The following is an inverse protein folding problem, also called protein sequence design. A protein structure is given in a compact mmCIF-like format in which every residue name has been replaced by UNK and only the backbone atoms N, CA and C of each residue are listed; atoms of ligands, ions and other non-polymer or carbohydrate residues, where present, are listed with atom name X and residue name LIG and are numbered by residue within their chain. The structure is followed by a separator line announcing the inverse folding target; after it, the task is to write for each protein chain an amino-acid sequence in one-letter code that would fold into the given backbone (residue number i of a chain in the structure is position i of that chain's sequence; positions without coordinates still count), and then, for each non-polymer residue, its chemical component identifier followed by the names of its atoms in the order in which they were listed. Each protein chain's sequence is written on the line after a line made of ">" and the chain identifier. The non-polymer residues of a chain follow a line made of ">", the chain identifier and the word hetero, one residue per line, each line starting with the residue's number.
data_IF_291914320560
#
_entry.id   IF_291914320560
#
_cell.length_a   1.000
_cell.length_b   1.000
_cell.length_c   1.000
_cell.angle_alpha   90.00
_cell.angle_beta   90.00
_cell.angle_gamma   90.00
#
_symmetry.space_group_name_H-M   'P 1'
#
loop_
_entity.id
_entity.type
_entity.pdbx_description
1 polymer ?
#
# COMPACT_ATOMS: atom_id res chain seq x y z
N UNK A 1 27.23 6.59 14.87
CA UNK A 1 25.64 6.98 14.16
C UNK A 1 24.83 6.12 14.47
N UNK A 2 23.57 6.30 15.43
CA UNK A 2 22.39 5.59 15.52
C UNK A 2 21.61 5.09 14.57
N UNK A 3 21.61 3.83 14.49
CA UNK A 3 20.85 3.22 13.50
C UNK A 3 19.52 2.50 13.54
N UNK A 4 18.55 2.37 12.83
CA UNK A 4 17.43 1.85 13.65
C UNK A 4 16.90 1.08 12.14
N UNK A 5 15.51 -0.06 12.54
CA UNK A 5 14.76 -0.56 11.21
C UNK A 5 14.16 -0.99 11.93
N UNK A 6 12.70 -0.37 10.98
CA UNK A 6 11.40 -0.74 11.68
C UNK A 6 10.50 -1.53 10.22
N UNK A 7 9.20 -1.87 10.48
CA UNK A 7 8.11 -2.34 10.15
C UNK A 7 6.68 -1.99 10.16
N UNK A 8 5.59 -1.62 9.53
CA UNK A 8 4.33 -1.49 9.57
C UNK A 8 3.66 -2.62 9.67
N UNK A 9 2.99 -2.69 10.34
CA UNK A 9 1.61 -4.38 10.35
C UNK A 9 0.43 -3.64 11.12
N UNK A 10 -0.79 -4.47 10.44
CA UNK A 10 -1.86 -4.22 11.07
C UNK A 10 -1.54 -5.31 12.29
N UNK A 11 -2.99 -5.48 13.56
CA UNK A 11 -2.09 -6.66 14.73
C UNK A 11 -2.11 -7.73 14.32
N UNK A 12 -2.98 -8.48 13.37
CA UNK A 12 -3.13 -9.70 12.37
C UNK A 12 -1.54 -10.22 11.85
N UNK A 13 -0.60 -9.65 11.48
CA UNK A 13 0.42 -9.35 10.67
C UNK A 13 1.90 -9.47 11.54
N UNK A 14 1.62 -8.84 13.15
CA UNK A 14 2.72 -9.19 14.05
C UNK A 14 3.62 -10.46 13.93
N UNK A 15 3.37 -11.56 13.28
CA UNK A 15 4.05 -13.05 13.13
C UNK A 15 4.82 -12.43 12.21
N UNK A 16 4.74 -12.29 11.34
CA UNK A 16 5.00 -11.46 10.00
C UNK A 16 6.61 -10.83 10.62
N UNK A 17 6.30 -9.33 10.86
CA UNK A 17 7.15 -8.61 11.70
C UNK A 17 8.04 -9.30 12.57
N UNK A 18 7.87 -10.06 13.57
CA UNK A 18 8.73 -11.38 13.92
C UNK A 18 9.63 -12.11 13.08
N UNK A 19 9.40 -12.40 12.04
CA UNK A 19 10.15 -13.19 11.01
C UNK A 19 11.18 -12.39 10.86
N UNK A 20 10.66 -11.08 10.46
CA UNK A 20 11.45 -9.84 10.09
C UNK A 20 12.62 -9.23 10.78
N UNK A 21 12.19 -8.90 12.32
CA UNK A 21 13.22 -8.81 13.27
C UNK A 21 13.95 -9.73 13.84
N UNK A 22 13.68 -11.22 13.55
CA UNK A 22 14.49 -11.86 13.91
C UNK A 22 15.83 -12.24 12.70
N UNK A 23 15.13 -11.63 11.50
CA UNK A 23 16.28 -12.43 10.33
C UNK A 23 17.40 -11.01 10.43
N UNK A 24 16.48 -9.63 11.23
CA UNK A 24 17.44 -8.66 11.03
C UNK A 24 18.36 -8.49 12.23
N UNK A 25 18.08 -9.10 13.64
CA UNK A 25 18.51 -8.97 14.36
C UNK A 25 19.82 -10.80 14.63
N UNK A 26 19.65 -11.40 13.52
CA UNK A 26 20.57 -12.23 13.04
C UNK A 26 21.75 -11.57 12.69
N UNK A 27 21.58 -11.09 11.54
CA UNK A 27 22.87 -10.05 10.98
C UNK A 27 22.86 -8.64 11.61
N UNK A 28 22.38 -8.37 12.83
CA UNK A 28 22.79 -7.12 13.32
C UNK A 28 22.31 -7.26 14.33
N UNK A 29 22.64 -7.63 15.75
CA UNK A 29 22.38 -7.61 16.79
C UNK A 29 22.51 -6.34 17.51
N UNK A 30 22.95 -5.67 17.37
CA UNK A 30 23.15 -4.13 18.00
C UNK A 30 22.33 -3.34 16.89
N UNK A 31 21.47 -3.59 15.84
CA UNK A 31 20.67 -2.29 15.41
C UNK A 31 19.37 -2.99 16.19
N UNK A 32 18.70 -1.87 16.82
CA UNK A 32 17.09 -1.94 17.04
C UNK A 32 15.91 -2.29 16.09
N UNK A 33 15.17 -2.79 16.16
CA UNK A 33 13.91 -3.11 15.57
C UNK A 33 12.61 -3.08 15.93
N UNK A 34 11.84 -1.86 14.97
CA UNK A 34 10.81 -2.01 15.75
C UNK A 34 9.55 -2.29 14.97
N UNK A 35 8.18 -2.20 15.87
CA UNK A 35 7.27 -2.42 14.92
C UNK A 35 6.00 -1.35 15.23
N UNK A 36 5.62 -0.16 14.35
CA UNK A 36 4.53 0.28 14.46
C UNK A 36 3.29 -0.50 13.84
N UNK A 37 2.22 -0.31 14.60
CA UNK A 37 0.73 -1.01 14.63
C UNK A 37 -0.13 -0.21 13.65
N UNK A 38 -0.31 -0.01 12.71
CA UNK A 38 -1.38 0.63 12.21
C UNK A 38 -3.01 0.26 12.32
N UNK A 39 -2.85 -0.25 13.83
CA UNK A 39 -4.59 -0.89 13.88
C UNK A 39 -5.11 -0.63 15.55
N UNK A 40 -5.67 -0.29 16.09
CA UNK A 40 -6.56 -0.19 17.93
C UNK A 40 -5.73 -1.06 17.98
N UNK A 41 -5.61 -0.92 19.67
CA UNK A 41 -5.57 -1.83 20.61
C UNK A 41 -6.69 -2.13 20.98
N UNK A 42 -6.81 -3.82 21.26
CA UNK A 42 -8.45 -4.47 21.74
C UNK A 42 -8.48 -5.26 23.01
N UNK A 43 -7.27 -4.94 23.71
CA UNK A 43 -6.95 -5.36 25.13
C UNK A 43 -6.70 -7.19 24.77
N UNK A 44 -7.20 -7.48 23.70
CA UNK A 44 -6.25 -8.86 23.36
C UNK A 44 -4.78 -8.84 22.72
N UNK A 45 -4.47 -8.00 22.40
CA UNK A 45 -2.64 -7.93 22.14
C UNK A 45 -2.49 -6.70 23.02
N UNK A 46 -1.23 -7.24 23.79
CA UNK A 46 -0.96 -5.54 24.57
C UNK A 46 0.08 -5.09 23.55
N UNK A 47 0.80 -4.31 23.43
CA UNK A 47 2.05 -3.80 22.79
C UNK A 47 3.19 -3.81 23.65
N UNK A 48 2.67 -3.75 24.63
CA UNK A 48 4.03 -3.65 25.60
C UNK A 48 4.75 -4.79 25.98
N UNK A 49 3.64 -5.90 25.21
CA UNK A 49 4.47 -8.04 26.10
C UNK A 49 5.09 -7.95 24.61
N UNK A 50 5.08 -7.02 23.08
CA UNK A 50 5.89 -8.19 22.07
C UNK A 50 7.14 -8.10 22.21
N UNK A 51 7.32 -9.06 21.71
CA UNK A 51 8.99 -9.02 21.11
C UNK A 51 9.55 -8.11 21.12
N UNK A 52 9.44 -7.10 20.51
CA UNK A 52 9.87 -5.93 19.77
C UNK A 52 9.18 -4.58 19.85
N UNK A 53 9.82 -3.57 20.61
CA UNK A 53 9.75 -2.68 20.74
C UNK A 53 7.90 -2.02 19.76
N UNK A 54 7.00 -2.08 20.22
CA UNK A 54 5.85 -1.78 19.22
C UNK A 54 4.85 -0.43 19.62
N UNK A 55 4.89 0.26 18.52
CA UNK A 55 4.61 1.21 18.87
C UNK A 55 2.95 1.90 18.03
N UNK A 56 2.48 2.61 18.96
CA UNK A 56 0.79 2.98 17.87
C UNK A 56 1.13 3.61 17.33
N UNK A 57 -0.03 3.77 15.81
CA UNK A 57 0.09 4.72 14.71
C UNK A 57 0.01 6.03 15.74
N UNK A 58 -0.99 6.10 17.00
CA UNK A 58 -1.18 7.25 17.68
C UNK A 58 0.07 8.23 17.85
N UNK A 59 1.15 7.60 17.95
CA UNK A 59 2.54 8.18 18.68
C UNK A 59 3.58 8.70 17.70
N UNK A 60 3.09 8.58 16.00
CA UNK A 60 3.61 9.11 15.39
C UNK A 60 3.79 10.64 15.02
N UNK A 61 2.80 10.99 15.29
CA UNK A 61 2.47 12.69 15.92
C UNK A 61 1.52 13.31 14.82
N UNK A 62 0.31 12.64 13.89
CA UNK A 62 -0.41 12.82 13.02
C UNK A 62 -1.82 13.13 13.52
N UNK A 63 -1.36 14.60 12.87
CA UNK A 63 -2.63 15.80 13.14
C UNK A 63 -3.04 15.94 15.06
N UNK A 64 -1.48 15.52 15.46
CA UNK A 64 -1.78 15.93 17.00
C UNK A 64 -2.39 17.00 17.82
N UNK A 65 -3.65 17.03 18.32
CA UNK A 65 -4.15 17.16 19.83
C UNK A 65 -5.71 16.64 20.03
N UNK A 66 -6.27 15.70 19.16
CA UNK A 66 -7.28 14.90 18.65
C UNK A 66 -6.83 13.21 17.99
N UNK A 67 -5.94 13.03 17.32
CA UNK A 67 -5.96 12.28 16.11
C UNK A 67 -7.07 11.72 15.39
N UNK A 68 -7.76 12.80 14.87
CA UNK A 68 -8.66 13.21 13.67
C UNK A 68 -7.98 13.09 12.04
N UNK A 69 -6.81 13.28 11.85
CA UNK A 69 -6.20 13.15 11.34
C UNK A 69 -5.95 11.64 10.97
N UNK A 70 -5.04 11.51 12.29
CA UNK A 70 -5.40 9.71 12.04
C UNK A 70 -6.55 8.68 11.63
N UNK A 71 -7.37 9.03 12.02
CA UNK A 71 -8.73 8.66 11.80
C UNK A 71 -9.08 8.71 10.58
N UNK A 72 -9.14 9.92 10.25
CA UNK A 72 -9.35 10.06 8.61
C UNK A 72 -8.90 8.91 7.62
N UNK A 73 -7.49 8.99 7.74
CA UNK A 73 -6.76 8.38 6.61
C UNK A 73 -6.72 6.72 7.17
N UNK A 74 -7.12 6.34 8.44
CA UNK A 74 -7.58 5.25 8.72
C UNK A 74 -8.68 4.42 7.99
N UNK A 75 -9.88 5.40 8.20
CA UNK A 75 -10.72 5.30 7.31
C UNK A 75 -10.61 5.80 5.69
N UNK A 76 -10.17 6.73 5.25
CA UNK A 76 -10.09 6.94 3.68
C UNK A 76 -9.07 5.63 3.24
N UNK A 77 -7.81 5.47 3.94
CA UNK A 77 -7.68 4.39 2.88
C UNK A 77 -8.05 2.66 3.67
N UNK A 78 -7.51 1.61 2.31
CA UNK A 78 -7.82 0.31 2.90
C UNK A 78 -6.47 0.05 3.48
N UNK A 79 -6.53 -1.30 4.16
CA UNK A 79 -5.36 -1.43 5.35
C UNK A 79 -3.58 -1.62 4.56
N UNK A 80 -3.80 -1.86 3.33
CA UNK A 80 -2.55 -1.49 2.80
C UNK A 80 -2.42 -0.07 2.34
N UNK A 81 -3.11 0.96 1.74
CA UNK A 81 -2.82 2.07 1.99
C UNK A 81 -2.71 2.97 2.90
N UNK A 82 -3.12 2.71 4.10
CA UNK A 82 -3.02 2.95 5.67
C UNK A 82 -1.34 2.46 5.76
N UNK A 83 -1.05 1.26 6.28
CA UNK A 83 0.33 1.18 6.41
C UNK A 83 1.09 1.67 5.45
N UNK A 84 1.34 1.65 4.40
CA UNK A 84 2.00 2.20 3.50
C UNK A 84 2.19 3.95 3.71
N UNK A 85 0.69 4.89 3.98
CA UNK A 85 0.31 6.04 4.42
C UNK A 85 1.54 6.68 5.12
N UNK A 86 1.82 5.72 6.40
CA UNK A 86 2.58 5.69 7.77
C UNK A 86 4.21 6.12 8.01
N UNK A 87 4.77 5.22 6.61
CA UNK A 87 5.65 5.06 6.23
C UNK A 87 6.46 6.61 6.96
N UNK A 88 6.52 7.88 5.91
CA UNK A 88 7.25 9.06 5.95
C UNK A 88 7.29 9.59 7.54
N UNK A 89 5.76 9.01 8.47
CA UNK A 89 5.59 9.93 9.63
C UNK A 89 6.32 9.14 10.52
N UNK A 90 6.17 7.74 10.32
CA UNK A 90 7.10 7.01 11.19
C UNK A 90 8.42 7.29 10.97
N UNK A 91 9.58 7.12 9.42
CA UNK A 91 11.16 7.80 9.27
C UNK A 91 11.10 8.87 10.35
N UNK A 92 9.88 10.11 10.33
CA UNK A 92 9.81 11.36 11.09
C UNK A 92 10.35 11.11 12.42
N UNK A 93 9.36 10.32 12.95
CA UNK A 93 9.41 9.87 14.03
C UNK A 93 10.89 9.19 14.63
N UNK A 94 11.51 8.05 14.01
CA UNK A 94 12.65 7.99 14.18
C UNK A 94 13.97 9.17 14.48
N UNK A 95 13.65 9.54 12.98
CA UNK A 95 14.98 11.04 12.91
C UNK A 95 14.48 12.07 13.82
N UNK A 96 13.53 12.29 14.66
CA UNK A 96 13.23 13.02 15.99
C UNK A 96 14.00 12.47 16.84
N UNK A 97 13.65 11.17 17.47
CA UNK A 97 14.71 10.35 18.82
C UNK A 97 15.81 10.28 18.52
N UNK A 98 16.54 11.06 16.92
CA UNK A 98 18.13 10.88 17.00
C UNK A 98 18.37 9.88 16.52
N UNK A 99 17.95 8.95 15.54
CA UNK A 99 18.47 7.63 14.82
C UNK A 99 18.98 8.77 13.57
N UNK A 100 19.77 8.50 12.81
CA UNK A 100 20.78 8.94 11.82
C UNK A 100 20.44 8.55 10.81
N UNK A 101 20.14 7.01 10.80
CA UNK A 101 19.92 6.14 9.14
C UNK A 101 18.89 4.76 10.04
N UNK A 102 17.72 5.45 9.18
CA UNK A 102 16.78 4.51 9.53
C UNK A 102 16.35 3.83 8.11
N UNK A 103 15.95 2.26 8.35
CA UNK A 103 15.14 1.39 7.08
C UNK A 103 13.91 1.20 7.59
N UNK A 104 13.76 0.54 6.63
CA UNK A 104 12.05 0.51 6.12
C UNK A 104 11.70 -0.90 5.73
N UNK A 105 11.57 -1.61 6.39
CA UNK A 105 11.16 -3.41 5.09
C UNK A 105 9.54 -3.21 5.55
N UNK A 106 8.95 -3.78 4.71
CA UNK A 106 7.43 -4.50 4.57
C UNK A 106 7.48 -5.53 4.87
N UNK A 107 6.27 -5.92 5.98
CA UNK A 107 6.60 -7.42 6.68
C UNK A 107 6.58 -8.64 6.23
N UNK A 108 6.54 -8.73 5.05
CA UNK A 108 6.82 -9.86 4.34
C UNK A 108 7.99 -9.93 3.39
N UNK A 109 9.22 -8.87 4.45
CA UNK A 109 10.78 -9.18 3.98
C UNK A 109 11.05 -9.89 4.73
N UNK A 110 12.28 -10.70 4.23
CA UNK A 110 13.20 -11.37 5.14
C UNK A 110 14.89 -10.83 4.59
N UNK A 111 15.58 -10.95 5.85
CA UNK A 111 16.87 -10.49 5.54
C UNK A 111 17.75 -12.00 5.75
N UNK A 112 18.94 -12.12 4.77
CA UNK A 112 19.69 -13.02 4.59
C UNK A 112 20.87 -12.50 4.75
N UNK A 113 21.72 -11.57 4.26
CA UNK A 113 22.80 -11.24 4.56
C UNK A 113 22.73 -9.39 5.03
N UNK A 114 24.22 -9.20 5.50
CA UNK A 114 24.39 -7.65 5.97
C UNK A 114 23.59 -6.73 5.12
N UNK A 115 23.22 -6.10 5.91
CA UNK A 115 22.32 -4.63 5.70
C UNK A 115 24.00 -3.07 6.04
N UNK A 116 25.04 -3.55 5.94
CA UNK A 116 26.55 -2.18 6.08
C UNK A 116 26.21 -2.25 5.14
N UNK A 117 25.59 -2.30 3.54
CA UNK A 117 26.19 -1.64 2.56
C UNK A 117 25.06 -0.38 2.53
N UNK A 118 24.07 -0.70 2.75
CA UNK A 118 23.14 0.07 3.23
C UNK A 118 23.17 1.17 3.54
N UNK A 119 23.96 0.78 5.07
CA UNK A 119 24.18 1.92 6.31
C UNK A 119 25.16 2.78 5.51
N UNK A 120 26.05 2.40 5.18
CA UNK A 120 27.43 2.89 4.28
C UNK A 120 27.02 3.69 3.36
N UNK A 121 26.39 3.75 2.47
CA UNK A 121 25.50 4.55 1.48
C UNK A 121 24.33 5.47 1.79
N UNK A 122 23.94 5.70 2.94
CA UNK A 122 23.69 6.63 4.06
C UNK A 122 24.27 7.27 4.69
N UNK A 123 26.29 7.40 4.76
CA UNK A 123 27.35 8.40 5.01
C UNK A 123 26.75 9.62 3.79
N UNK A 124 26.71 9.20 2.45
CA UNK A 124 27.00 10.48 1.36
C UNK A 124 25.04 10.32 0.81
N UNK A 125 23.98 9.55 0.82
CA UNK A 125 23.04 9.66 0.05
C UNK A 125 22.02 10.00 1.35
N UNK A 126 20.99 10.74 0.90
CA UNK A 126 20.17 11.27 1.66
C UNK A 126 18.89 10.36 1.91
N UNK A 127 19.22 9.26 0.66
CA UNK A 127 17.93 8.21 0.37
C UNK A 127 18.35 6.99 -0.24
N UNK A 128 18.27 5.58 0.01
CA UNK A 128 18.44 4.60 -0.49
C UNK A 128 17.12 3.75 -1.08
N UNK A 129 16.86 3.44 -2.49
CA UNK A 129 16.20 2.99 -2.86
C UNK A 129 16.11 1.42 -3.70
N UNK A 130 15.12 0.83 -4.05
CA UNK A 130 15.75 -0.11 -5.07
C UNK A 130 14.29 -0.68 -6.02
N UNK A 131 15.08 -0.56 -7.30
CA UNK A 131 14.03 -0.68 -8.79
C UNK A 131 13.40 -2.02 -8.11
N UNK A 132 12.12 -2.35 -9.06
CA UNK A 132 11.70 -3.67 -9.26
C UNK A 132 11.95 -4.17 -10.21
N UNK A 133 13.35 -3.65 -11.19
CA UNK A 133 13.81 -4.41 -12.23
C UNK A 133 15.17 -4.04 -12.51
N UNK A 134 16.11 -4.52 -12.61
CA UNK A 134 17.53 -3.76 -12.97
C UNK A 134 18.43 -4.11 -14.57
N UNK A 135 17.31 -5.24 -15.31
CA UNK A 135 18.44 -5.48 -16.20
C UNK A 135 17.03 -5.22 -17.59
N UNK A 136 18.26 -4.28 -18.45
CA UNK A 136 17.79 -4.06 -19.74
C UNK A 136 17.46 -4.90 -20.77
N UNK A 137 15.89 -5.73 -21.14
CA UNK A 137 15.41 -6.59 -22.10
C UNK A 137 14.82 -5.78 -23.08
N UNK A 138 15.15 -6.32 -24.55
CA UNK A 138 14.77 -6.27 -25.72
C UNK A 138 13.62 -6.99 -25.59
N UNK A 139 13.29 -8.01 -25.38
CA UNK A 139 12.12 -8.84 -24.91
C UNK A 139 12.22 -9.41 -23.52
N UNK A 140 11.25 -8.24 -23.41
CA UNK A 140 10.77 -8.76 -22.27
C UNK A 140 10.22 -10.41 -21.39
N UNK A 141 10.75 -10.88 -20.29
CA UNK A 141 10.55 -11.87 -20.28
C UNK A 141 9.96 -12.40 -18.69
N UNK A 142 9.04 -10.96 -18.42
CA UNK A 142 9.30 -10.96 -16.74
C UNK A 142 7.37 -11.72 -16.71
N UNK A 143 7.09 -12.02 -15.55
CA UNK A 143 5.74 -12.72 -14.79
C UNK A 143 4.93 -11.19 -14.84
N UNK A 144 5.55 -10.28 -14.49
CA UNK A 144 4.27 -9.05 -14.20
C UNK A 144 4.35 -8.33 -15.25
N UNK A 145 3.57 -7.86 -16.21
CA UNK A 145 3.68 -6.87 -17.56
C UNK A 145 4.53 -5.52 -17.09
N UNK A 146 5.48 -4.95 -17.90
CA UNK A 146 5.83 -3.63 -18.04
C UNK A 146 4.53 -2.87 -17.93
N UNK A 147 3.04 -3.06 -18.71
CA UNK A 147 2.49 -1.82 -18.01
C UNK A 147 1.81 -1.72 -16.83
N UNK A 148 1.84 -3.01 -15.71
CA UNK A 148 1.23 -3.23 -14.61
C UNK A 148 3.11 -2.20 -13.47
N UNK A 149 4.06 -2.64 -14.03
CA UNK A 149 5.34 -1.93 -13.20
C UNK A 149 5.35 -0.51 -13.90
N UNK A 150 5.11 0.14 -14.79
CA UNK A 150 4.87 0.98 -15.20
C UNK A 150 3.67 2.12 -14.51
N UNK A 151 2.67 0.90 -13.82
CA UNK A 151 1.42 1.63 -12.97
C UNK A 151 2.16 2.21 -11.44
N UNK A 152 2.44 0.72 -11.05
CA UNK A 152 2.68 0.61 -9.40
C UNK A 152 3.99 2.18 -9.31
N UNK A 153 5.32 1.81 -10.19
CA UNK A 153 6.26 2.44 -10.26
C UNK A 153 7.63 1.83 -10.22
N UNK A 154 8.45 3.03 -10.27
CA UNK A 154 9.90 2.22 -10.73
C UNK A 154 10.47 1.39 -9.91
N UNK A 155 10.50 2.28 -9.04
CA UNK A 155 10.83 1.46 -7.26
C UNK A 155 10.30 1.12 -6.23
N UNK A 156 10.29 -0.20 -5.55
CA UNK A 156 9.38 -1.08 -4.95
C UNK A 156 9.81 -0.16 -3.13
N UNK A 157 8.82 0.21 -2.64
CA UNK A 157 8.76 0.43 -1.41
C UNK A 157 8.48 -0.35 0.21
N UNK A 158 8.68 -2.00 -0.73
CA UNK A 158 9.07 -2.71 0.36
C UNK A 158 10.27 -2.45 0.93
N UNK A 159 11.01 -1.71 0.60
CA UNK A 159 12.47 -1.13 1.15
C UNK A 159 12.77 0.17 0.63
N UNK A 160 13.03 0.91 1.63
CA UNK A 160 13.40 2.15 1.49
C UNK A 160 14.23 2.69 2.82
N UNK A 161 15.54 3.21 2.49
CA UNK A 161 16.45 3.70 3.39
C UNK A 161 16.35 5.16 3.74
N UNK A 162 16.75 5.78 4.71
CA UNK A 162 16.53 8.00 4.52
C UNK A 162 17.23 7.79 5.74
N UNK A 163 18.48 8.86 5.61
CA UNK A 163 19.48 9.35 6.42
C UNK A 163 18.82 10.51 7.40
N UNK A 164 19.11 11.16 8.41
CA UNK A 164 18.82 12.16 9.12
C UNK A 164 19.62 13.58 8.25
N UNK A 165 19.97 13.67 7.21
CA UNK A 165 19.98 14.54 6.21
C UNK A 165 18.84 15.50 6.05
N UNK A 166 19.15 16.98 5.79
CA UNK A 166 18.32 18.04 5.19
C UNK A 166 17.64 17.28 4.19
N UNK A 167 18.35 17.02 2.80
CA UNK A 167 17.08 16.65 2.29
C UNK A 167 16.80 15.19 2.43
N UNK A 168 16.71 14.25 3.59
CA UNK A 168 15.96 12.89 3.76
C UNK A 168 14.60 13.93 4.51
N UNK A 169 14.78 14.74 5.01
CA UNK A 169 13.84 15.52 5.91
C UNK A 169 13.38 15.74 4.61
N UNK A 170 13.34 17.08 3.87
CA UNK A 170 12.43 17.32 2.64
C UNK A 170 11.73 16.64 1.87
N UNK A 171 12.60 15.21 1.61
CA UNK A 171 12.28 14.10 1.13
C UNK A 171 10.58 13.98 2.00
N UNK A 172 10.61 13.30 3.39
CA UNK A 172 10.41 13.10 4.57
C UNK A 172 9.03 14.14 4.17
N UNK A 173 9.16 15.12 4.34
CA UNK A 173 8.22 16.66 4.98
C UNK A 173 7.55 16.65 3.37
N UNK A 174 7.99 16.44 2.18
CA UNK A 174 7.21 15.93 0.91
C UNK A 174 6.24 15.72 0.89
N UNK A 175 6.70 13.80 0.96
CA UNK A 175 5.76 12.64 1.56
C UNK A 175 4.70 12.82 2.03
N UNK A 176 4.73 13.32 3.58
CA UNK A 176 4.26 13.04 4.62
C UNK A 176 2.60 14.14 3.86
N UNK A 177 3.01 15.00 3.20
CA UNK A 177 1.84 15.78 2.70
C UNK A 177 0.97 15.01 1.50
N UNK A 178 1.71 14.77 0.63
CA UNK A 178 1.15 13.69 -0.46
C UNK A 178 0.28 12.48 -0.04
N UNK A 179 1.25 11.93 1.06
CA UNK A 179 0.43 10.53 1.48
C UNK A 179 -1.10 10.59 2.57
N UNK A 180 -1.31 11.93 3.03
CA UNK A 180 -2.10 12.55 3.87
C UNK A 180 -3.72 12.25 3.01
N UNK A 181 -3.55 12.37 1.64
CA UNK A 181 -4.94 12.38 0.76
C UNK A 181 -4.39 11.82 -0.47
N UNK A 182 -3.80 11.47 -0.98
CA UNK A 182 -3.04 10.75 -2.08
C UNK A 182 -2.13 9.15 -2.03
N UNK A 183 -2.60 8.28 -1.20
CA UNK A 183 -1.92 7.16 -0.83
C UNK A 183 -3.01 6.03 -1.38
N UNK A 184 -3.47 6.53 -2.52
CA UNK A 184 -4.42 5.63 -3.29
C UNK A 184 -3.77 4.40 -4.40
N UNK A 185 -4.48 3.63 -3.94
CA UNK A 185 -4.21 2.05 -4.98
C UNK A 185 -5.36 2.60 -6.49
N UNK A 186 -4.79 3.72 -7.20
CA UNK A 186 -5.96 4.40 -8.44
C UNK A 186 -5.22 4.89 -9.51
N UNK A 187 -5.66 3.47 -11.07
CA UNK A 187 -4.91 4.34 -12.09
C UNK A 187 -5.53 5.07 -12.47
N UNK A 188 -6.60 5.28 -12.28
CA UNK A 188 -7.33 6.59 -13.14
C UNK A 188 -6.37 8.18 -12.58
N UNK A 189 -6.46 8.15 -11.58
CA UNK A 189 -5.60 9.01 -10.79
C UNK A 189 -4.05 8.82 -10.77
N UNK A 190 -3.50 7.88 -11.42
CA UNK A 190 -1.93 7.92 -11.85
C UNK A 190 -1.48 7.67 -10.16
N UNK A 191 -2.22 6.99 -9.35
CA UNK A 191 -1.59 6.75 -7.80
C UNK A 191 -1.35 5.30 -7.71
N UNK A 192 -0.60 5.18 -6.94
CA UNK A 192 -0.03 3.99 -6.69
C UNK A 192 0.46 3.90 -5.12
N UNK A 193 -0.39 4.37 -3.97
CA UNK A 193 -0.36 4.21 -2.99
C UNK A 193 1.08 4.91 -2.69
N UNK A 194 2.02 4.48 -1.55
CA UNK A 194 3.52 5.32 -1.14
C UNK A 194 4.66 5.69 -2.41
N UNK A 195 4.72 4.78 -3.12
CA UNK A 195 5.28 4.46 -3.84
C UNK A 195 5.61 4.91 -4.99
N UNK A 196 4.64 5.35 -6.08
CA UNK A 196 4.51 6.04 -6.75
C UNK A 196 5.16 7.07 -7.27
N UNK A 197 4.51 7.88 -6.11
CA UNK A 197 5.37 9.36 -6.02
C UNK A 197 7.13 9.31 -5.66
N UNK A 198 7.58 8.05 -5.64
CA UNK A 198 8.71 8.34 -5.21
C UNK A 198 9.93 8.27 -6.83
N UNK A 199 9.39 7.74 -7.86
CA UNK A 199 9.46 8.09 -9.43
C UNK A 199 9.97 9.49 -9.43
N UNK A 200 9.39 10.27 -8.95
CA UNK A 200 9.51 11.49 -9.09
C UNK A 200 11.22 11.80 -8.65
N UNK A 201 11.44 11.11 -7.55
CA UNK A 201 12.79 11.77 -7.09
C UNK A 201 13.94 11.59 -7.31
N UNK A 202 14.40 10.83 -8.08
CA UNK A 202 15.91 10.93 -9.42
C UNK A 202 15.75 12.46 -10.04
N UNK A 203 14.88 13.23 -10.09
CA UNK A 203 14.43 14.42 -10.40
C UNK A 203 14.68 15.80 -9.58
N UNK A 204 14.16 15.15 -7.95
CA UNK A 204 14.00 16.25 -7.39
C UNK A 204 15.09 16.43 -6.31
N UNK A 205 15.86 15.28 -5.73
CA UNK A 205 17.10 15.16 -5.32
C UNK A 205 18.27 14.41 -5.59
N UNK A 206 19.34 15.23 -5.59
CA UNK A 206 20.58 14.79 -6.35
C UNK A 206 21.44 13.48 -5.49
N UNK A 207 20.84 13.30 -4.57
CA UNK A 207 21.71 12.52 -3.36
C UNK A 207 21.19 11.39 -3.25
N UNK A 208 20.51 10.68 -4.20
CA UNK A 208 19.95 9.66 -4.13
C UNK A 208 20.79 8.31 -4.47
N UNK A 209 20.58 7.60 -3.53
CA UNK A 209 21.16 6.22 -4.05
C UNK A 209 20.12 5.04 -4.63
N UNK A 210 20.09 4.84 -6.13
CA UNK A 210 19.54 3.88 -6.35
C UNK A 210 20.42 2.64 -6.22
N UNK A 211 20.32 1.67 -5.63
CA UNK A 211 20.84 -0.10 -5.27
C UNK A 211 20.34 -0.95 -6.49
N UNK A 212 20.94 -1.29 -7.06
CA UNK A 212 20.76 -2.09 -7.94
C UNK A 212 21.62 -3.70 -8.32
N UNK A 213 21.84 -3.93 -6.92
CA UNK A 213 22.41 -5.72 -6.90
C UNK A 213 21.03 -6.05 -6.78
N UNK A 214 21.76 -7.09 -7.48
CA UNK A 214 20.79 -8.22 -7.83
C UNK A 214 19.51 -9.46 -6.23
N UNK A 215 21.18 -9.10 -5.57
CA UNK A 215 20.67 -9.71 -4.07
C UNK A 215 19.97 -8.67 -3.56
N UNK A 216 19.21 -7.73 -3.52
CA UNK A 216 18.31 -6.77 -2.87
C UNK A 216 16.81 -6.84 -3.26
N UNK A 217 16.12 -7.04 -2.50
CA UNK A 217 14.49 -6.63 -2.72
C UNK A 217 13.89 -7.90 -3.77
N UNK A 218 14.52 -9.07 -4.12
CA UNK A 218 14.06 -10.27 -4.67
C UNK A 218 12.54 -10.15 -4.66
N UNK A 219 11.97 -10.59 -5.42
CA UNK A 219 10.27 -10.59 -5.23
C UNK A 219 9.82 -11.18 -7.04
N UNK A 220 8.47 -11.40 -7.12
CA UNK A 220 8.11 -11.61 -8.27
C UNK A 220 8.27 -11.14 -9.53
N UNK A 221 7.99 -9.50 -9.43
CA UNK A 221 8.59 -8.75 -10.42
C UNK A 221 10.15 -9.29 -10.94
N UNK A 222 11.21 -9.78 -10.34
CA UNK A 222 12.53 -9.82 -11.14
C UNK A 222 12.62 -11.22 -11.05
N UNK A 223 12.00 -12.34 -10.71
CA UNK A 223 12.38 -13.46 -10.83
C UNK A 223 12.63 -13.92 -12.11
N UNK A 224 12.27 -13.56 -13.29
CA UNK A 224 12.75 -13.79 -14.91
C UNK A 224 14.48 -13.35 -15.04
N UNK A 225 14.61 -11.90 -14.29
CA UNK A 225 16.33 -11.58 -14.55
C UNK A 225 17.33 -12.11 -13.21
N UNK A 226 16.72 -13.07 -11.86
CA UNK A 226 17.47 -13.08 -10.83
C UNK A 226 17.02 -14.50 -10.81
N UNK A 227 18.23 -15.20 -10.32
CA UNK A 227 18.26 -16.91 -10.56
C UNK A 227 19.08 -16.85 -8.84
N UNK A 228 18.51 -17.98 -7.88
CA UNK A 228 19.17 -18.08 -6.71
C UNK A 228 19.52 -19.62 -7.12
N UNK A 229 21.03 -19.21 -6.32
CA UNK A 229 22.09 -20.53 -6.01
C UNK A 229 22.31 -21.06 -4.31
N UNK A 230 22.42 -22.28 -3.91
CA UNK A 230 22.85 -22.18 -2.93
C UNK A 230 24.03 -22.38 -3.15
N UNK A 231 25.55 -22.19 -2.51
CA UNK A 231 26.33 -22.11 -1.96
C UNK A 231 26.95 -22.24 -0.33
N UNK A 232 27.45 -23.29 0.33
CA UNK A 232 27.98 -23.39 1.88
C UNK A 232 26.21 -22.90 2.36
N UNK A 233 25.52 -23.78 2.07
CA UNK A 233 23.93 -23.54 2.77
C UNK A 233 23.78 -21.61 2.78
N UNK A 234 24.10 -20.72 2.05
CA UNK A 234 24.23 -19.62 1.99
C UNK A 234 23.46 -19.05 0.39
N UNK A 235 22.32 -18.23 0.37
CA UNK A 235 21.78 -18.22 -0.90
C UNK A 235 22.37 -16.81 -1.80
N UNK A 236 22.94 -16.84 -3.02
CA UNK A 236 23.48 -16.35 -3.65
C UNK A 236 22.50 -15.86 -4.94
N UNK A 237 22.46 -15.23 -5.52
CA UNK A 237 21.84 -14.38 -6.66
C UNK A 237 22.79 -13.85 -7.70
N UNK A 238 22.39 -14.70 -8.85
CA UNK A 238 23.03 -14.11 -10.45
C UNK A 238 22.06 -13.77 -11.41
N UNK A 239 22.59 -13.22 -12.15
CA UNK A 239 21.44 -12.74 -13.27
C UNK A 239 21.06 -13.86 -14.24
N UNK A 240 20.07 -13.97 -14.35
CA UNK A 240 19.55 -15.27 -14.92
C UNK A 240 19.71 -15.61 -16.32
N UNK A 241 19.86 -13.84 -17.30
CA UNK A 241 19.54 -13.71 -18.82
C UNK A 241 21.28 -13.82 -18.98
N UNK A 242 22.13 -13.11 -18.41
CA UNK A 242 23.70 -13.36 -18.95
C UNK A 242 24.77 -14.17 -18.05
N UNK A 243 24.28 -14.13 -16.70
CA UNK A 243 25.22 -15.27 -15.79
C UNK A 243 26.01 -14.32 -15.11
N UNK A 244 26.23 -12.86 -15.23
CA UNK A 244 26.70 -11.74 -13.83
C UNK A 244 26.30 -11.69 -12.82
N UNK A 245 26.64 -11.00 -12.12
CA UNK A 245 26.42 -9.89 -10.67
C UNK A 245 26.45 -10.70 -9.85
N UNK A 246 27.09 -12.14 -9.88
CA UNK A 246 26.86 -12.78 -8.50
C UNK A 246 27.34 -12.33 -7.21
N UNK A 247 26.10 -12.31 -6.12
CA UNK A 247 26.30 -11.87 -4.48
C UNK A 247 25.21 -12.02 -3.72
N UNK A 248 25.74 -12.26 -2.81
CA UNK A 248 24.58 -12.71 -1.64
C UNK A 248 23.22 -11.87 -2.09
N UNK A 249 22.43 -13.23 -1.87
CA UNK A 249 21.05 -12.58 -1.45
C UNK A 249 21.06 -11.91 0.13
N UNK A 250 20.44 -10.44 -0.35
CA UNK A 250 20.57 -9.48 0.97
C UNK A 250 18.90 -9.59 1.63
N UNK A 251 18.51 -9.08 0.66
CA UNK A 251 16.90 -9.68 1.52
C UNK A 251 15.99 -10.00 -0.04
N UNK A 252 14.98 -11.12 0.52
CA UNK A 252 13.60 -11.44 -0.24
C UNK A 252 12.26 -10.78 0.23
N UNK A 253 11.66 -10.26 -0.84
CA UNK A 253 10.25 -10.02 -0.74
C UNK A 253 9.33 -10.87 -1.50
N UNK A 254 8.51 -11.45 -0.08
CA UNK A 254 7.50 -13.00 0.00
C UNK A 254 6.37 -12.12 -0.74
N UNK A 255 5.93 -11.03 -1.45
CA UNK A 255 5.08 -10.49 -1.93
C UNK A 255 4.11 -11.58 -3.03
N UNK A 256 3.13 -11.73 -2.60
CA UNK A 256 2.22 -12.50 -3.47
C UNK A 256 2.49 -14.14 -2.85
N UNK A 257 3.14 -14.30 -1.64
CA UNK A 257 2.84 -15.82 -1.24
C UNK A 257 2.14 -15.93 0.04
N UNK A 258 0.78 -17.07 -0.06
CA UNK A 258 -0.27 -17.63 0.83
C UNK A 258 0.49 -17.77 2.02
N UNK A 259 1.11 -16.45 3.15
CA UNK A 259 1.49 -16.50 4.49
C UNK A 259 0.48 -17.44 5.39
N UNK A 260 -1.27 -17.61 5.50
CA UNK A 260 -1.51 -18.20 6.37
C UNK A 260 -1.31 -19.56 6.01
N UNK A 261 -0.73 -20.06 4.96
CA UNK A 261 -0.46 -21.45 4.57
C UNK A 261 1.39 -21.63 5.20
N UNK A 262 1.26 -21.03 5.63
CA UNK A 262 3.19 -20.90 5.87
C UNK A 262 3.62 -22.32 6.35
N UNK A 263 2.32 -23.39 6.74
CA UNK A 263 3.08 -24.47 7.76
C UNK A 263 2.60 -25.81 6.69
N UNK A 264 1.94 -25.58 5.53
CA UNK A 264 2.12 -26.18 4.12
C UNK A 264 2.98 -25.79 2.85
N UNK A 265 4.29 -25.98 3.08
CA UNK A 265 4.92 -25.28 1.62
C UNK A 265 4.31 -25.33 -0.05
N UNK A 266 3.68 -26.04 -0.29
CA UNK A 266 2.73 -26.53 -1.03
C UNK A 266 2.05 -24.54 -1.43
N UNK A 267 1.15 -24.95 -0.67
CA UNK A 267 0.03 -24.12 -0.51
C UNK A 267 1.04 -22.86 -0.16
N UNK A 268 1.71 -22.90 0.34
CA UNK A 268 2.65 -21.00 0.84
C UNK A 268 2.91 -20.34 -0.27
N UNK A 269 3.24 -21.77 -1.20
CA UNK A 269 3.79 -20.43 -2.59
C UNK A 269 3.08 -20.52 -3.75
N UNK A 270 3.21 -19.17 -4.37
CA UNK A 270 2.40 -18.29 -5.32
C UNK A 270 2.41 -19.94 -6.96
N UNK A 271 1.05 -20.51 -7.22
CA UNK A 271 1.35 -21.26 -9.00
C UNK A 271 2.32 -20.64 -9.55
N UNK A 272 2.67 -19.46 -9.83
CA UNK A 272 4.20 -19.11 -10.65
C UNK A 272 5.39 -19.39 -10.71
N UNK A 273 5.88 -20.39 -9.23
CA UNK A 273 6.80 -20.27 -8.76
C UNK A 273 7.34 -21.95 -9.60
N UNK A 274 6.52 -22.18 -9.92
CA UNK A 274 6.63 -23.75 -10.42
C UNK A 274 7.56 -23.27 -11.88
N UNK A 275 7.89 -22.03 -12.86
CA UNK A 275 8.41 -21.69 -13.43
C UNK A 275 9.86 -21.26 -13.23
N UNK A 276 10.18 -20.77 -11.75
CA UNK A 276 11.49 -20.70 -11.30
C UNK A 276 12.04 -21.92 -9.82
N UNK A 277 11.58 -23.34 -10.49
CA UNK A 277 12.18 -24.09 -9.18
C UNK A 277 13.30 -23.98 -8.41
N UNK A 278 14.47 -22.63 -8.86
CA UNK A 278 15.69 -22.01 -8.04
C UNK A 278 14.84 -21.47 -7.27
N UNK A 279 13.68 -21.01 -6.83
CA UNK A 279 13.08 -20.16 -5.68
C UNK A 279 12.10 -21.12 -4.63
N UNK A 280 12.17 -22.38 -4.81
CA UNK A 280 11.73 -23.41 -3.92
C UNK A 280 12.79 -23.65 -2.34
N UNK A 281 13.82 -23.57 -2.63
CA UNK A 281 14.57 -23.27 -1.16
C UNK A 281 14.75 -22.62 -0.14
N UNK A 282 14.26 -21.02 -0.86
CA UNK A 282 14.17 -19.75 -0.16
C UNK A 282 12.38 -19.73 0.13
N UNK A 283 12.00 -20.13 -0.65
CA UNK A 283 10.47 -20.26 -0.17
C UNK A 283 10.48 -21.08 0.93
N UNK A 284 10.65 -22.71 1.06
CA UNK A 284 10.98 -23.45 2.19
C UNK A 284 11.31 -22.22 3.72
N UNK A 285 12.50 -22.05 3.13
CA UNK A 285 13.24 -21.57 4.35
C UNK A 285 12.17 -20.82 5.32
N UNK A 286 11.71 -19.57 4.16
CA UNK A 286 10.84 -18.73 4.86
C UNK A 286 9.70 -19.28 5.61
N UNK A 287 8.82 -20.17 4.82
CA UNK A 287 7.59 -20.86 5.43
C UNK A 287 7.99 -21.37 6.71
N UNK A 288 8.97 -21.95 6.56
CA UNK A 288 9.37 -22.49 8.26
C UNK A 288 9.45 -21.54 9.21
N UNK A 289 9.79 -20.38 9.14
CA UNK A 289 10.35 -19.19 9.78
C UNK A 289 9.03 -18.71 10.08
N UNK A 290 8.01 -18.56 9.33
CA UNK A 290 6.69 -18.27 9.73
C UNK A 290 5.85 -19.05 10.38
N UNK A 291 6.01 -20.42 10.22
CA UNK A 291 5.81 -21.13 11.19
C UNK A 291 6.12 -21.32 12.54
N UNK A 292 7.72 -21.33 12.74
CA UNK A 292 8.13 -20.65 14.13
C UNK A 292 7.40 -19.53 14.52
N UNK A 293 6.87 -18.55 14.17
CA UNK A 293 5.73 -17.84 14.65
C UNK A 293 4.35 -17.47 14.65
N UNK A 294 3.75 -19.07 14.20
CA UNK A 294 2.57 -19.50 14.16
C UNK A 294 1.35 -18.32 13.35
N UNK A 295 1.95 -18.08 11.93
CA UNK A 295 1.56 -17.23 11.41
C UNK A 295 0.19 -17.54 11.13
N UNK A 296 0.51 -19.33 10.59
CA UNK A 296 -1.63 -19.38 10.35
C UNK A 296 -2.39 -19.50 11.40
N UNK A 297 -1.98 -19.63 13.01
CA UNK A 297 -2.91 -19.22 14.22
C UNK A 297 -3.36 -17.49 14.33
N UNK A 298 -2.79 -16.79 13.33
CA UNK A 298 -2.53 -14.91 13.35
C UNK A 298 -3.83 -14.72 13.23
N UNK A 299 -5.04 -14.89 11.91
CA UNK A 299 -6.03 -14.78 11.72
C UNK A 299 -7.38 -15.14 12.75
N UNK A 300 -7.61 -15.81 14.00
CA UNK A 300 -8.12 -16.13 14.96
C UNK A 300 -8.02 -14.98 16.24
N UNK A 301 -6.56 -14.29 16.40
CA UNK A 301 -6.48 -13.80 16.99
C UNK A 301 -5.89 -12.18 16.77
N UNK A 302 -6.56 -11.75 15.95
CA UNK A 302 -6.53 -10.09 15.51
C UNK A 302 -7.73 -9.45 14.58
N UNK A 303 -9.01 -9.05 14.60
CA UNK A 303 -9.58 -8.51 13.54
C UNK A 303 -9.25 -7.35 13.20
N UNK A 304 -8.46 -6.54 12.18
CA UNK A 304 -8.47 -5.12 12.07
C UNK A 304 -9.44 -4.22 12.49
N UNK A 305 -8.96 -3.79 13.06
CA UNK A 305 -10.23 -2.38 13.82
C UNK A 305 -10.73 -1.66 12.90
N UNK A 306 -9.87 -1.15 11.84
CA UNK A 306 -10.57 -0.15 11.09
C UNK A 306 -11.16 -0.85 9.50
N UNK A 307 -11.97 -2.11 9.59
CA UNK A 307 -12.46 -2.84 8.83
C UNK A 307 -13.94 -2.35 9.01
N UNK A 308 -14.31 -1.74 10.20
CA UNK A 308 -15.63 -2.14 10.49
C UNK A 308 -15.95 -0.59 11.48
N UNK A 309 -17.15 -0.30 11.54
CA UNK A 309 -17.68 1.06 12.64
C UNK A 309 -17.57 -0.21 13.97
N UNK A 310 -17.69 1.37 14.47
CA UNK A 310 -17.50 0.96 16.18
C UNK A 310 -18.76 -0.42 16.45
N UNK A 311 -19.67 -0.42 15.77
CA UNK A 311 -20.79 -1.43 16.26
C UNK A 311 -21.02 -2.49 15.35
N UNK A 312 -19.43 -2.61 14.46
CA UNK A 312 -19.25 -3.92 13.94
C UNK A 312 -19.62 -3.91 12.35
N UNK A 313 -19.96 -3.12 11.65
CA UNK A 313 -20.49 -3.01 10.64
C UNK A 313 -19.33 -3.04 9.71
N UNK A 314 -19.58 -3.53 8.62
CA UNK A 314 -18.48 -3.89 7.59
C UNK A 314 -17.80 -2.27 6.98
N UNK A 315 -17.21 -1.83 6.64
CA UNK A 315 -16.34 -0.70 5.96
C UNK A 315 -16.00 -1.23 4.10
N UNK A 316 -16.69 -1.10 3.60
CA UNK A 316 -16.30 -1.64 1.94
C UNK A 316 -15.29 -0.66 1.00
N UNK A 317 -15.02 -0.82 0.48
CA UNK A 317 -13.79 0.07 -0.71
C UNK A 317 -14.92 1.12 -1.07
N UNK A 318 -15.92 1.28 -1.27
CA UNK A 318 -16.94 1.93 -1.87
C UNK A 318 -17.70 3.19 -0.54
N UNK A 319 -17.59 2.39 0.66
CA UNK A 319 -17.76 3.42 2.00
C UNK A 319 -16.37 4.40 1.85
N UNK A 320 -15.00 4.03 1.82
CA UNK A 320 -14.12 4.75 1.75
C UNK A 320 -13.67 5.43 1.08
N UNK A 321 -14.23 5.30 -0.56
CA UNK A 321 -13.78 6.40 -1.71
C UNK A 321 -15.22 7.25 -1.70
N UNK A 322 -16.16 6.82 -0.80
CA UNK A 322 -17.14 8.28 -1.03
C UNK A 322 -16.88 9.07 0.32
N UNK A 323 -16.20 8.43 1.45
CA UNK A 323 -15.34 9.47 2.40
C UNK A 323 -14.63 10.12 2.01
N UNK A 324 -13.35 9.64 1.12
CA UNK A 324 -12.40 10.65 0.18
C UNK A 324 -13.02 11.82 -0.64
N UNK A 325 -13.99 11.50 -1.14
CA UNK A 325 -14.71 12.27 -2.14
C UNK A 325 -15.53 13.83 -1.38
N UNK A 326 -15.78 12.98 -0.20
CA UNK A 326 -16.71 13.88 0.70
C UNK A 326 -15.56 14.83 1.59
N UNK A 327 -14.93 14.76 2.00
CA UNK A 327 -12.98 15.37 2.22
C UNK A 327 -12.56 16.50 1.04
N UNK A 328 -12.63 15.55 0.23
CA UNK A 328 -12.24 16.37 -0.95
C UNK A 328 -13.07 17.88 -1.32
N UNK A 329 -14.63 17.41 -1.37
CA UNK A 329 -15.63 18.93 -1.32
C UNK A 329 -15.89 19.32 0.13
N UNK A 330 -15.00 19.51 1.01
CA UNK A 330 -15.33 20.01 1.82
C UNK A 330 -15.93 19.86 2.97
N UNK A 331 -16.30 18.68 3.03
CA UNK A 331 -17.03 18.18 3.99
C UNK A 331 -15.98 17.37 5.44
N UNK A 332 -16.30 17.66 6.71
CA UNK A 332 -15.30 17.14 7.97
C UNK A 332 -16.09 16.11 8.83
N UNK A 333 -15.39 15.03 8.80
CA UNK A 333 -15.69 14.88 10.06
C UNK A 333 -14.89 14.08 11.19
N UNK A 334 -14.94 14.06 12.15
CA UNK A 334 -14.07 14.24 13.17
C UNK A 334 -13.90 12.57 13.94
N UNK A 335 -15.11 11.99 13.98
CA UNK A 335 -15.24 10.70 14.44
C UNK A 335 -15.52 9.78 13.27
N UNK A 336 -15.07 9.73 11.82
CA UNK A 336 -15.53 8.73 11.21
C UNK A 336 -16.22 7.17 11.07
N UNK A 337 -15.65 6.39 12.67
CA UNK A 337 -16.29 5.01 12.79
C UNK A 337 -17.12 5.49 14.03
N UNK A 338 -17.66 6.58 14.12
CA UNK A 338 -18.91 6.68 15.51
C UNK A 338 -20.21 6.11 14.78
N UNK A 339 -20.77 5.40 15.37
CA UNK A 339 -22.21 5.20 14.63
C UNK A 339 -23.24 6.41 15.60
N UNK A 340 -22.91 6.79 16.46
CA UNK A 340 -23.57 7.32 17.71
C UNK A 340 -24.14 9.16 17.33
N UNK A 341 -22.80 9.92 16.26
CA UNK A 341 -22.92 10.97 15.89
C UNK A 341 -23.90 11.08 14.95
N UNK A 342 -25.05 11.76 15.31
CA UNK A 342 -25.96 12.35 14.15
C UNK A 342 -25.47 12.94 13.08
N UNK A 343 -24.73 13.98 12.75
CA UNK A 343 -24.09 14.63 11.79
C UNK A 343 -22.77 14.03 11.29
N UNK A 344 -22.76 12.21 11.90
CA UNK A 344 -21.65 11.53 11.36
C UNK A 344 -21.93 10.57 10.31
N UNK A 345 -20.60 10.45 9.53
CA UNK A 345 -20.87 9.62 8.26
C UNK A 345 -21.42 8.29 8.12
N UNK A 346 -21.29 7.85 9.36
CA UNK A 346 -21.84 6.22 9.53
C UNK A 346 -23.45 6.94 9.52
N UNK A 347 -24.34 7.86 10.08
CA UNK A 347 -25.38 8.11 10.11
C UNK A 347 -25.83 8.72 8.49
N UNK A 348 -25.05 9.43 7.93
CA UNK A 348 -25.37 9.63 7.07
C UNK A 348 -25.52 8.82 5.55
N UNK A 349 -24.67 7.56 6.09
CA UNK A 349 -24.57 6.17 5.08
C UNK A 349 -25.87 5.40 5.19
N UNK A 350 -26.63 5.78 6.69
CA UNK A 350 -27.93 4.56 7.25
C UNK A 350 -28.87 5.47 6.63
N UNK A 351 -28.73 7.03 6.63
CA UNK A 351 -29.90 7.26 5.67
C UNK A 351 -30.30 7.09 4.74
N UNK A 352 -29.44 7.01 3.44
CA UNK A 352 -29.09 6.82 2.52
C UNK A 352 -29.35 5.12 2.11
N UNK A 353 -29.51 3.94 2.93
CA UNK A 353 -29.72 3.25 2.96
C UNK A 353 -28.08 2.42 1.80
N UNK A 354 -27.37 3.29 2.30
CA UNK A 354 -25.75 2.52 2.17
C UNK A 354 -24.92 1.83 2.95
N UNK A 355 -25.68 1.26 4.37
CA UNK A 355 -25.36 -0.04 4.64
C UNK A 355 -26.09 -0.83 4.81
N UNK A 356 -25.53 -2.10 4.36
CA UNK A 356 -25.91 -3.64 4.40
C UNK A 356 -26.24 -4.08 5.63
N UNK A 357 -27.10 -4.86 5.50
CA UNK A 357 -27.38 -5.23 7.07
C UNK A 357 -27.14 -6.92 7.45
N UNK A 358 -26.20 -7.80 6.59
CA UNK A 358 -25.75 -8.92 6.62
C UNK A 358 -24.10 -8.79 6.53
N UNK A 359 -23.49 -8.83 7.59
CA UNK A 359 -22.35 -9.38 8.02
C UNK A 359 -22.03 -10.35 7.18
N UNK A 360 -21.38 -9.82 5.40
CA UNK A 360 -20.02 -11.45 5.22
C UNK A 360 -20.68 -11.18 3.84
N UNK A 361 -19.47 -11.43 3.38
CA UNK A 361 -19.26 -12.00 2.13
C UNK A 361 -19.22 -10.71 0.61
N UNK A 362 -19.92 -9.54 0.50
CA UNK A 362 -19.81 -8.88 -0.52
C UNK A 362 -18.39 -8.24 -0.98
N UNK A 363 -17.69 -7.98 0.25
CA UNK A 363 -16.63 -7.59 -0.47
C UNK A 363 -14.97 -8.55 -0.57
N UNK A 364 -15.43 -9.58 -1.26
CA UNK A 364 -14.73 -11.02 -1.27
C UNK A 364 -15.17 -11.27 -3.08
N UNK A 365 -16.38 -10.89 -3.74
CA UNK A 365 -16.85 -10.91 -4.72
C UNK A 365 -15.57 -10.90 -5.74
N UNK A 366 -15.29 -11.03 -6.28
CA UNK A 366 -14.94 -10.63 -7.64
C UNK A 366 -15.18 -11.78 -9.10
N UNK A 367 -14.71 -11.54 -10.16
CA UNK A 367 -14.95 -12.07 -11.55
C UNK A 367 -15.02 -13.93 -11.52
N UNK A 368 -13.86 -14.35 -10.51
CA UNK A 368 -13.72 -15.66 -10.11
C UNK A 368 -14.40 -16.36 -8.85
N UNK A 369 -14.76 -15.70 -8.12
CA UNK A 369 -15.80 -15.97 -6.83
C UNK A 369 -17.37 -15.39 -7.14
N UNK A 370 -17.70 -15.13 -8.32
CA UNK A 370 -19.13 -14.55 -8.77
C UNK A 370 -19.75 -15.49 -9.27
N UNK A 371 -21.08 -15.97 -8.88
CA UNK A 371 -22.21 -17.16 -9.31
C UNK A 371 -22.50 -16.61 -10.04
N UNK A 372 -22.13 -17.14 -11.22
CA UNK A 372 -23.38 -17.07 -12.55
C UNK A 372 -22.82 -16.24 -13.45
N UNK A 373 -21.50 -15.00 -13.16
CA UNK A 373 -20.43 -14.14 -13.69
C UNK A 373 -20.51 -14.16 -15.23
N UNK A 374 -20.47 -14.76 -16.05
CA UNK A 374 -19.95 -15.34 -17.39
C UNK A 374 -21.78 -15.11 -18.11
N UNK A 375 -23.11 -15.61 -17.52
CA UNK A 375 -24.58 -15.39 -17.80
C UNK A 375 -24.80 -13.86 -17.23
N UNK A 376 -24.50 -13.56 -16.29
CA UNK A 376 -24.58 -12.20 -16.17
C UNK A 376 -23.76 -11.09 -16.90
N UNK A 377 -22.73 -11.20 -17.39
CA UNK A 377 -22.11 -10.20 -18.56
C UNK A 377 -22.88 -10.88 -20.18
N UNK A 378 -23.39 -11.73 -20.11
CA UNK A 378 -23.97 -11.95 -21.05
C UNK A 378 -25.02 -10.94 -21.37
N UNK A 379 -26.30 -10.90 -20.55
CA UNK A 379 -27.13 -9.38 -20.26
C UNK A 379 -26.82 -8.36 -20.35
N UNK A 380 -25.23 -7.71 -19.96
CA UNK A 380 -24.94 -6.36 -20.11
C UNK A 380 -24.22 -6.44 -21.19
N UNK A 381 -23.69 -7.35 -22.20
CA UNK A 381 -23.29 -7.31 -22.98
C UNK A 381 -25.09 -7.01 -24.25
N UNK A 382 -25.55 -7.51 -23.71
CA UNK A 382 -26.90 -7.71 -24.64
C UNK A 382 -27.61 -6.00 -24.78
N UNK A 383 -27.65 -5.97 -23.43
CA UNK A 383 -28.02 -3.79 -23.13
C UNK A 383 -26.95 -3.11 -24.04
N UNK A 384 -25.77 -3.42 -23.34
CA UNK A 384 -25.28 -2.52 -24.70
C UNK A 384 -25.26 -2.40 -26.14
N UNK A 385 -25.36 -3.63 -26.38
CA UNK A 385 -25.79 -4.11 -28.07
C UNK A 385 -26.88 -2.79 -28.04
N UNK A 386 -28.23 -2.92 -27.26
CA UNK A 386 -29.32 -2.36 -27.83
C UNK A 386 -29.21 -0.69 -27.21
N UNK A 387 -28.39 -0.56 -26.27
CA UNK A 387 -27.41 1.38 -26.14
C UNK A 387 -27.75 1.79 -27.52
N UNK A 388 -26.10 0.62 -28.27
CA UNK A 388 -25.27 0.95 -29.15
C UNK A 388 -26.48 1.27 -30.71
N UNK A 389 -27.41 0.44 -30.45
CA UNK A 389 -28.45 0.28 -31.55
C UNK A 389 -29.40 1.47 -31.73
N UNK A 390 -30.03 2.67 -30.55
CA UNK A 390 -30.51 3.09 -29.92
C UNK A 390 -29.29 4.58 -30.56
N UNK A 391 -28.39 4.80 -29.40
CA UNK A 391 -27.73 5.65 -29.79
C UNK A 391 -26.69 6.25 -30.80
N UNK A 392 -26.64 5.06 -31.90
CA UNK A 392 -25.42 5.38 -32.25
C UNK A 392 -24.16 5.05 -31.84
N UNK A 393 -23.49 5.05 -33.33
CA UNK A 393 -21.69 3.97 -32.73
C UNK A 393 -20.78 5.44 -32.35
N UNK A 394 -21.55 6.70 -32.03
CA UNK A 394 -20.62 7.74 -31.73
C UNK A 394 -20.84 8.13 -30.45
N UNK A 395 -22.38 7.88 -30.19
CA UNK A 395 -22.66 8.57 -29.21
C UNK A 395 -22.59 7.32 -27.84
N UNK A 396 -22.65 5.99 -28.58
CA UNK A 396 -22.05 4.61 -27.57
C UNK A 396 -20.78 4.75 -26.98
N UNK A 397 -19.66 5.29 -28.26
CA UNK A 397 -18.16 5.40 -27.99
C UNK A 397 -18.08 6.41 -26.89
N UNK A 398 -18.61 7.73 -26.92
CA UNK A 398 -19.17 8.59 -26.36
C UNK A 398 -19.32 8.06 -24.30
N UNK A 399 -20.67 7.58 -24.21
CA UNK A 399 -21.00 6.70 -23.53
C UNK A 399 -20.07 6.07 -22.58
N UNK A 400 -19.16 5.06 -23.43
CA UNK A 400 -18.14 4.39 -22.52
C UNK A 400 -17.09 4.86 -22.33
N UNK A 401 -16.33 6.33 -23.09
CA UNK A 401 -15.79 6.61 -21.86
C UNK A 401 -16.39 7.91 -20.97
N UNK A 402 -17.54 8.00 -20.96
CA UNK A 402 -18.02 8.61 -19.83
C UNK A 402 -18.44 7.33 -18.86
N UNK A 403 -18.40 6.21 -19.19
CA UNK A 403 -19.21 5.60 -17.66
C UNK A 403 -17.88 4.78 -17.51
N UNK A 404 -16.31 5.08 -17.56
CA UNK A 404 -15.56 4.91 -17.36
C UNK A 404 -15.01 5.60 -15.85
N UNK A 405 -15.65 6.93 -15.59
CA UNK A 405 -15.62 7.47 -14.88
C UNK A 405 -16.28 7.75 -14.16
N UNK A 406 -17.85 7.51 -14.46
CA UNK A 406 -18.80 7.79 -13.78
C UNK A 406 -19.41 6.45 -13.16
N UNK A 407 -18.71 5.57 -13.01
CA UNK A 407 -18.91 4.19 -12.07
C UNK A 407 -17.84 4.36 -11.20
N UNK A 408 -16.83 5.29 -10.93
CA UNK A 408 -15.96 5.64 -9.91
C UNK A 408 -16.65 5.63 -8.56
N UNK A 409 -17.06 5.31 -7.03
CA UNK A 409 -17.16 5.36 -6.24
C UNK A 409 -17.59 6.97 -5.71
N UNK A 410 -16.25 7.04 -6.13
CA UNK A 410 -15.80 9.05 -5.75
C UNK A 410 -17.21 9.66 -6.93
N UNK A 411 -17.63 9.60 -7.61
CA UNK A 411 -18.75 10.30 -8.56
C UNK A 411 -19.98 9.61 -8.32
N UNK A 412 -20.38 8.33 -7.70
CA UNK A 412 -22.09 8.00 -6.97
C UNK A 412 -22.13 9.19 -5.66
N UNK A 413 -21.41 10.10 -5.34
CA UNK A 413 -22.05 11.49 -4.19
C UNK A 413 -23.73 11.32 -4.50
N UNK A 414 -24.46 11.05 -5.43
CA UNK A 414 -25.65 11.56 -5.59
C UNK A 414 -26.44 10.88 -5.12
N UNK A 415 -25.99 9.57 -4.44
CA UNK A 415 -26.68 8.26 -3.63
C UNK A 415 -26.65 9.03 -2.29
N UNK A 416 -26.23 10.23 -2.19
CA UNK A 416 -26.33 10.88 -0.95
C UNK A 416 -27.06 11.94 -0.35
N UNK A 417 -28.40 11.79 -0.17
CA UNK A 417 -29.67 13.33 -0.44
C UNK A 417 -28.93 14.79 0.05
N UNK A 418 -28.08 14.30 1.39
CA UNK A 418 -27.49 15.85 1.92
C UNK A 418 -26.78 16.59 1.05
N UNK A 419 -26.02 16.17 -0.01
CA UNK A 419 -25.37 16.15 -1.00
C UNK A 419 -25.27 16.42 -2.37
N UNK A 420 -26.71 15.29 -2.43
CA UNK A 420 -27.00 15.61 -3.87
C UNK A 420 -26.83 16.85 -4.58
N UNK A 421 -26.74 17.05 -6.16
CA UNK A 421 -26.56 18.14 -7.00
C UNK A 421 -25.53 19.34 -6.13
N UNK A 422 -24.91 18.96 -5.58
CA UNK A 422 -24.34 20.05 -4.50
C UNK A 422 -22.39 19.60 -4.60
N UNK A 423 -22.57 18.31 -5.14
CA UNK A 423 -20.82 17.74 -5.34
C UNK A 423 -20.86 17.49 -7.38
N UNK A 424 -20.51 17.83 -7.61
CA UNK A 424 -20.29 18.11 -9.00
C UNK A 424 -19.44 16.85 -9.34
N UNK A 425 -19.83 15.87 -10.30
CA UNK A 425 -19.09 15.30 -10.89
C UNK A 425 -17.48 15.09 -11.70
N UNK A 426 -16.48 14.58 -10.80
CA UNK A 426 -15.22 14.77 -10.95
C UNK A 426 -14.72 14.14 -12.21
N UNK A 427 -14.01 14.73 -12.83
CA UNK A 427 -12.88 14.29 -14.14
C UNK A 427 -11.63 14.87 -13.68
N UNK A 428 -10.68 14.02 -13.97
CA UNK A 428 -9.38 14.09 -13.67
C UNK A 428 -8.42 15.19 -15.15
N UNK A 429 -9.41 15.22 -15.83
CA UNK A 429 -8.82 15.71 -17.40
C UNK A 429 -9.75 17.57 -17.14
N UNK A 430 -10.33 17.43 -16.26
CA UNK A 430 -11.34 19.08 -16.22
C UNK A 430 -10.26 20.30 -15.67
N UNK A 431 -9.08 20.04 -14.36
CA UNK A 431 -7.91 20.83 -13.93
C UNK A 431 -7.48 21.68 -15.62
N UNK A 432 -7.35 21.40 -16.27
CA UNK A 432 -6.72 22.39 -17.06
C UNK A 432 -7.34 23.29 -17.78
N UNK A 433 -8.81 22.86 -17.99
CA UNK A 433 -9.85 24.05 -18.21
C UNK A 433 -10.59 24.86 -17.20
N UNK A 434 -10.56 24.55 -16.40
CA UNK A 434 -11.45 25.19 -15.15
C UNK A 434 -10.46 27.14 -15.17
N UNK A 435 -9.32 26.55 -15.10
CA UNK A 435 -8.34 27.96 -14.45
C UNK A 435 -8.77 29.41 -16.01
N UNK A 436 -8.94 28.39 -16.87
CA UNK A 436 -9.53 29.07 -17.99
C UNK A 436 -10.58 29.82 -18.21
N UNK A 437 -11.50 29.17 -17.64
CA UNK A 437 -13.34 29.15 -18.30
C UNK A 437 -13.61 30.17 -17.10
N UNK A 438 -12.69 30.19 -16.20
CA UNK A 438 -13.71 31.47 -14.72
C UNK A 438 -13.58 32.74 -15.49
N UNK A 439 -14.70 33.35 -16.08
CA UNK A 439 -15.34 34.29 -16.47
C UNK A 439 -14.58 35.20 -14.79
N UNK A 440 -14.24 36.39 -14.70
CA UNK A 440 -13.56 37.18 -13.56
C UNK A 440 -14.83 38.11 -13.28
N UNK A 441 -16.30 37.50 -13.44
CA UNK A 441 -16.96 38.54 -13.14
C UNK A 441 -18.07 37.91 -11.49
N UNK A 442 -17.44 36.35 -11.30
CA UNK A 442 -18.22 36.19 -10.38
C UNK A 442 -17.84 35.50 -9.14
N UNK A 443 -16.84 36.36 -8.50
CA UNK A 443 -16.19 36.26 -7.29
C UNK A 443 -17.54 36.81 -6.61
N UNK A 444 -17.80 36.56 -5.36
CA UNK A 444 -18.61 36.94 -4.52
C UNK A 444 -18.71 38.77 -3.72
N UNK A 445 -18.98 39.74 -3.89
CA UNK A 445 -18.99 40.63 -3.19
C UNK A 445 -18.27 40.55 -1.90
N UNK A 446 -17.21 40.96 -1.38
CA UNK A 446 -16.55 41.05 0.40
C UNK A 446 -17.76 42.08 0.73
N UNK A 447 -18.68 41.52 1.41
CA UNK A 447 -19.68 42.54 2.63
C UNK A 447 -18.33 43.16 3.73
N UNK A 448 -17.72 44.54 3.43
CA UNK A 448 -17.15 45.29 4.97
C UNK A 448 -18.42 45.06 5.91
#
# INVERSE_FOLDING_TARGET
>A
MRKAVFSIVAKNYLPMANALGNSVKNQHPDVPFFVIVADREDGILQFSEQRYPTIPATELGIGDTDHVLLEQMAFKYNVTEFCTALKPYAFDYFLRQGYEKVIYFDPDIYVFASLDEIFNQLNTSSMVVTPHICTLQTQYTGLVPEGMLMHVGIFNFGFCAVANSENGRRVIDWWKVRLTDQCYADKIDGLHTDQKWMDFIPSLVEDLHIERGLGYNMAIWNWHERRIEVHNGQFWVSNRIDGSGLMPLVFFHFSNFHFKEAANPEQFRPKYIQKFSDLFPVGDHYAGRLADEKMSESGSKGVYSYATFENGSEITHFHRRLFRRLLESGYSFSRPFDVNDQAGFYQMLKRNSLIEKSSGAAGKVNEETYAGFEQKLLYIQRLARVLKSLLGINRYALLCKFAQRFVRPENQTFLIDEVNGKIAFYNENRYINWQMSADPKSQPESVE
#
